data_IF_651529979151
#
_entry.id   IF_651529979151
#
_cell.length_a   1.000
_cell.length_b   1.000
_cell.length_c   1.000
_cell.angle_alpha   90.00
_cell.angle_beta   90.00
_cell.angle_gamma   90.00
#
_symmetry.space_group_name_H-M   'P 1'
#
loop_
_entity.id
_entity.type
_entity.pdbx_description
1 polymer ?
#
# COMPACT_ATOMS: atom_id res chain seq x y z
N UNK A 1 -19.07 7.15 -30.89
CA UNK A 1 -18.01 6.93 -31.97
C UNK A 1 -16.94 5.89 -30.90
N UNK A 2 -16.80 4.81 -31.23
CA UNK A 2 -15.90 3.88 -30.57
C UNK A 2 -14.27 4.87 -30.93
N UNK A 3 -13.43 4.21 -29.44
CA UNK A 3 -12.17 4.96 -29.47
C UNK A 3 -11.38 4.16 -30.21
N UNK A 4 -11.63 2.89 -30.16
CA UNK A 4 -10.85 1.70 -31.22
C UNK A 4 -10.96 2.13 -32.48
N UNK A 5 -11.99 2.74 -33.26
CA UNK A 5 -12.45 3.58 -34.61
C UNK A 5 -11.12 4.35 -34.53
N UNK A 6 -10.88 4.92 -33.50
CA UNK A 6 -9.88 6.37 -34.08
C UNK A 6 -8.40 6.14 -33.75
N UNK A 7 -8.22 4.78 -33.14
CA UNK A 7 -6.86 4.45 -33.02
C UNK A 7 -6.17 3.79 -34.09
N UNK A 8 -7.53 3.23 -35.08
CA UNK A 8 -6.72 2.03 -36.16
C UNK A 8 -6.33 0.93 -35.50
N UNK A 9 -6.66 0.67 -34.10
CA UNK A 9 -6.56 -0.63 -33.65
C UNK A 9 -7.39 -2.17 -34.09
N UNK A 10 -6.31 -2.95 -34.78
CA UNK A 10 -7.08 -4.33 -35.15
C UNK A 10 -7.53 -5.12 -33.99
N UNK A 11 -7.22 -5.07 -32.65
CA UNK A 11 -6.92 -5.53 -31.29
C UNK A 11 -7.60 -4.66 -30.47
N UNK A 12 -8.41 -5.23 -29.56
CA UNK A 12 -8.87 -4.31 -28.28
C UNK A 12 -7.86 -4.41 -27.07
N UNK A 13 -6.80 -3.61 -27.08
CA UNK A 13 -6.33 -3.33 -25.88
C UNK A 13 -7.08 -2.84 -24.77
N UNK A 14 -6.17 -3.23 -23.89
CA UNK A 14 -6.65 -3.42 -22.22
C UNK A 14 -6.37 -1.85 -22.04
N UNK A 15 -5.62 -0.52 -22.84
CA UNK A 15 -5.48 0.59 -22.66
C UNK A 15 -6.81 1.44 -22.89
N UNK A 16 -6.82 0.85 -24.43
CA UNK A 16 -8.28 1.56 -25.01
C UNK A 16 -9.47 0.69 -24.29
N UNK A 17 -10.01 -0.41 -23.12
CA UNK A 17 -11.05 -0.47 -22.31
C UNK A 17 -11.19 0.39 -21.48
N UNK A 18 -9.67 1.00 -20.74
CA UNK A 18 -9.15 1.72 -20.00
C UNK A 18 -10.18 2.97 -19.68
N UNK A 19 -9.28 3.58 -21.12
CA UNK A 19 -9.96 4.98 -21.76
C UNK A 19 -11.33 4.85 -22.31
N UNK A 20 -12.06 3.94 -22.41
CA UNK A 20 -13.42 3.64 -22.68
C UNK A 20 -13.95 3.83 -21.37
N UNK A 21 -13.75 2.89 -20.62
CA UNK A 21 -14.65 3.44 -19.06
C UNK A 21 -13.96 4.88 -18.46
N UNK A 22 -12.89 5.10 -18.65
CA UNK A 22 -12.91 6.80 -18.09
C UNK A 22 -14.04 7.80 -18.68
N UNK A 23 -13.86 7.39 -19.89
CA UNK A 23 -14.92 9.04 -21.04
C UNK A 23 -16.35 8.17 -20.79
N UNK A 24 -16.70 6.89 -20.28
CA UNK A 24 -18.13 6.52 -20.39
C UNK A 24 -18.63 6.52 -19.40
N UNK A 25 -17.74 6.13 -18.29
CA UNK A 25 -18.41 6.17 -17.00
C UNK A 25 -17.59 6.79 -15.87
N UNK A 26 -16.91 7.96 -15.48
CA UNK A 26 -16.52 8.85 -14.86
C UNK A 26 -16.41 8.53 -13.64
N UNK A 27 -17.41 8.19 -13.48
CA UNK A 27 -17.87 8.05 -11.93
C UNK A 27 -17.69 6.62 -11.09
N UNK A 28 -17.77 5.83 -11.92
CA UNK A 28 -17.50 3.81 -11.84
C UNK A 28 -15.90 3.95 -10.68
N UNK A 29 -16.99 3.12 -9.49
CA UNK A 29 -15.62 3.37 -8.69
C UNK A 29 -15.81 1.64 -7.99
N UNK A 30 -14.31 1.49 -7.46
CA UNK A 30 -13.84 -0.03 -7.08
C UNK A 30 -15.23 -0.01 -5.95
N UNK A 31 -15.97 -1.16 -5.56
CA UNK A 31 -16.26 -0.92 -4.21
C UNK A 31 -15.41 -1.76 -3.07
N UNK A 32 -15.60 -1.15 -2.26
CA UNK A 32 -14.66 -1.86 -1.06
C UNK A 32 -13.38 -0.81 -0.52
N UNK A 33 -13.30 -0.08 -2.27
CA UNK A 33 -11.87 0.72 -1.55
C UNK A 33 -12.01 1.84 -0.66
N UNK A 34 -11.54 2.07 0.33
CA UNK A 34 -11.17 3.21 1.32
C UNK A 34 -11.06 4.63 0.58
N UNK A 35 -10.10 4.97 -0.83
CA UNK A 35 -9.70 5.70 -1.23
C UNK A 35 -10.41 6.31 -2.16
N UNK A 36 -11.74 5.57 -2.56
CA UNK A 36 -12.85 5.53 -3.95
C UNK A 36 -12.03 5.68 -5.23
N UNK A 37 -11.21 4.82 -5.27
CA UNK A 37 -10.43 4.52 -6.52
C UNK A 37 -10.91 4.07 -8.00
N UNK A 38 -10.64 4.96 -9.07
CA UNK A 38 -11.57 4.62 -9.95
C UNK A 38 -11.63 3.69 -10.85
N UNK A 39 -12.26 2.52 -11.41
CA UNK A 39 -12.37 1.24 -12.08
C UNK A 39 -10.86 1.12 -12.92
N UNK A 40 -10.65 2.28 -14.34
CA UNK A 40 -9.90 2.91 -15.04
C UNK A 40 -8.32 2.84 -14.30
N UNK A 41 -8.34 3.40 -12.85
CA UNK A 41 -7.61 3.50 -12.37
C UNK A 41 -6.84 2.01 -11.71
N UNK A 42 -7.75 1.31 -11.11
CA UNK A 42 -7.69 0.43 -10.43
C UNK A 42 -6.81 -1.04 -11.42
N UNK A 43 -7.76 -0.84 -12.91
CA UNK A 43 -7.00 -1.77 -13.98
C UNK A 43 -5.47 -1.18 -14.22
N UNK A 44 -5.28 0.28 -14.66
CA UNK A 44 -4.24 0.30 -14.61
C UNK A 44 -2.82 -0.27 -13.74
N UNK A 45 -2.96 0.15 -12.32
CA UNK A 45 -2.62 -0.28 -10.96
C UNK A 45 -2.10 -1.68 -11.27
N UNK A 46 -3.25 -2.54 -11.51
CA UNK A 46 -3.17 -4.05 -12.13
C UNK A 46 -1.95 -4.41 -12.66
N UNK A 47 -1.80 -3.54 -14.12
CA UNK A 47 -1.53 -3.72 -15.61
C UNK A 47 0.10 -3.39 -14.83
N UNK A 48 0.31 -2.33 -14.47
CA UNK A 48 1.55 -1.98 -13.65
C UNK A 48 2.44 -2.52 -13.08
N UNK A 49 1.43 -2.99 -11.49
CA UNK A 49 1.71 -4.16 -10.49
C UNK A 49 2.23 -5.54 -11.11
N UNK A 50 2.37 -5.72 -12.64
CA UNK A 50 1.50 -7.70 -12.73
C UNK A 50 2.56 -8.44 -11.95
N UNK A 51 3.98 -7.80 -12.10
CA UNK A 51 4.63 -9.18 -11.09
C UNK A 51 4.76 -8.80 -9.57
N UNK A 52 5.18 -9.87 -8.71
CA UNK A 52 4.86 -9.61 -7.48
C UNK A 52 5.81 -8.87 -7.20
N UNK A 53 7.31 -8.83 -7.47
CA UNK A 53 8.28 -7.79 -7.31
C UNK A 53 8.21 -6.10 -7.55
N UNK A 54 7.43 -6.23 -8.77
CA UNK A 54 6.52 -4.75 -8.60
C UNK A 54 5.49 -4.37 -7.85
N UNK A 55 4.93 -5.35 -7.66
CA UNK A 55 3.41 -4.68 -6.23
C UNK A 55 4.16 -4.95 -5.00
N UNK A 56 5.37 -5.88 -4.14
CA UNK A 56 5.90 -5.21 -3.21
C UNK A 56 6.17 -3.85 -3.06
N UNK A 57 7.36 -3.84 -3.93
CA UNK A 57 7.97 -2.31 -4.51
C UNK A 57 6.78 -1.44 -4.16
N UNK A 58 5.96 -1.24 -5.04
CA UNK A 58 5.08 -0.10 -4.76
C UNK A 58 3.94 -0.29 -3.53
N UNK A 59 4.50 -1.40 -2.96
CA UNK A 59 3.12 -1.16 -1.59
C UNK A 59 4.44 -0.77 -0.68
N UNK A 60 5.61 -0.80 -0.41
CA UNK A 60 6.73 0.03 0.23
C UNK A 60 6.63 0.88 0.10
N UNK A 61 6.72 1.99 -1.25
CA UNK A 61 6.71 3.04 -1.14
C UNK A 61 5.39 3.68 -1.09
N UNK A 62 4.31 3.10 -0.78
CA UNK A 62 2.87 3.73 -0.45
C UNK A 62 2.98 3.49 1.11
N UNK A 63 3.75 2.49 1.60
CA UNK A 63 3.40 2.68 3.03
C UNK A 63 4.41 4.10 3.74
N UNK A 64 5.57 3.95 3.05
CA UNK A 64 6.40 5.06 2.80
C UNK A 64 5.90 6.33 3.21
N UNK A 65 5.10 6.87 2.04
CA UNK A 65 4.19 7.63 1.63
C UNK A 65 3.32 7.96 2.66
N UNK A 66 2.82 7.49 3.33
CA UNK A 66 1.38 6.86 4.29
C UNK A 66 1.97 7.06 5.84
N UNK A 67 3.46 7.16 5.72
CA UNK A 67 4.02 7.62 7.08
C UNK A 67 4.59 8.24 7.04
N UNK A 68 5.03 9.32 6.55
CA UNK A 68 5.46 10.49 5.71
C UNK A 68 3.79 11.57 6.15
N UNK A 69 2.79 10.96 5.63
CA UNK A 69 1.48 11.76 5.93
C UNK A 69 1.34 11.24 7.16
N UNK A 70 1.35 10.53 7.99
CA UNK A 70 1.11 10.30 8.83
C UNK A 70 1.75 11.20 10.33
N UNK A 71 3.33 11.45 9.62
CA UNK A 71 3.98 12.11 10.49
C UNK A 71 4.02 13.97 10.52
N UNK A 72 3.64 14.30 9.23
CA UNK A 72 3.12 15.78 8.82
C UNK A 72 1.67 15.78 9.68
N UNK A 73 0.79 14.70 10.06
CA UNK A 73 -0.42 14.67 10.60
C UNK A 73 -0.21 14.57 12.13
N UNK A 74 1.15 14.32 12.92
CA UNK A 74 1.25 14.32 13.82
C UNK A 74 1.21 13.20 14.50
N UNK A 75 0.30 11.98 14.04
CA UNK A 75 0.09 11.08 14.28
C UNK A 75 1.11 10.05 14.96
N UNK A 76 2.61 10.03 14.02
CA UNK A 76 3.07 9.45 14.33
C UNK A 76 4.50 10.05 14.58
N UNK A 77 5.90 9.79 15.33
CA UNK A 77 7.00 10.82 15.27
C UNK A 77 8.51 9.78 14.64
N UNK A 78 9.47 10.47 14.31
CA UNK A 78 10.69 9.79 14.29
C UNK A 78 10.95 8.80 13.45
N UNK A 79 10.14 8.77 12.14
CA UNK A 79 10.71 7.80 11.61
C UNK A 79 11.59 7.92 10.30
N UNK A 80 12.21 6.77 10.41
CA UNK A 80 13.27 6.45 10.00
C UNK A 80 13.26 5.46 8.75
N UNK A 81 13.54 5.26 7.78
CA UNK A 81 13.17 4.56 6.38
C UNK A 81 14.73 3.49 6.16
N UNK A 82 14.51 2.41 5.36
CA UNK A 82 15.35 1.53 4.98
C UNK A 82 16.38 1.25 6.27
N UNK A 83 16.11 0.76 7.40
CA UNK A 83 16.74 0.67 8.88
C UNK A 83 16.97 -0.81 9.04
N UNK A 84 17.89 -1.21 9.13
CA UNK A 84 18.62 -2.56 9.93
C UNK A 84 18.41 -2.54 11.27
N UNK A 85 17.17 -3.62 11.58
CA UNK A 85 16.67 -4.24 12.86
C UNK A 85 17.57 -5.67 12.94
N UNK A 86 18.53 -5.80 13.65
CA UNK A 86 19.10 -7.00 13.88
C UNK A 86 19.35 -7.66 12.89
N UNK A 87 19.88 -7.29 11.59
CA UNK A 87 20.44 -8.32 10.50
C UNK A 87 19.30 -8.24 9.88
N UNK A 88 17.96 -7.80 10.03
CA UNK A 88 16.38 -7.25 9.28
C UNK A 88 16.58 -6.18 8.58
N UNK A 89 16.32 -5.89 7.22
CA UNK A 89 15.39 -5.18 6.68
C UNK A 89 14.58 -4.38 6.65
N UNK A 90 14.22 -3.25 7.76
CA UNK A 90 12.83 -2.95 7.62
C UNK A 90 12.59 -2.16 7.05
N UNK A 91 11.59 -1.47 6.23
CA UNK A 91 11.21 -0.80 5.41
C UNK A 91 10.90 0.70 5.73
N UNK A 92 10.35 0.72 7.24
CA UNK A 92 10.30 1.68 7.71
C UNK A 92 10.24 1.48 9.14
N UNK A 93 10.98 2.31 10.08
CA UNK A 93 10.66 2.45 12.01
C UNK A 93 9.93 3.95 11.88
N UNK A 94 9.38 3.69 12.96
CA UNK A 94 9.03 5.12 13.42
C UNK A 94 8.51 4.86 15.48
N UNK A 95 8.24 5.94 15.57
CA UNK A 95 7.61 6.14 17.25
C UNK A 95 6.22 6.27 17.40
N UNK A 96 5.40 5.42 17.64
CA UNK A 96 4.10 5.84 17.79
C UNK A 96 3.67 6.45 18.92
N UNK A 97 2.25 6.99 18.89
CA UNK A 97 1.85 8.28 19.95
C UNK A 97 1.88 7.87 21.18
N UNK A 98 1.93 6.57 21.62
CA UNK A 98 2.47 5.95 23.05
C UNK A 98 4.13 5.67 23.27
N UNK A 99 4.89 6.44 22.30
CA UNK A 99 6.67 6.30 22.57
C UNK A 99 7.03 4.86 21.88
N UNK A 100 6.53 4.02 21.85
CA UNK A 100 6.44 2.75 21.45
C UNK A 100 7.28 2.69 20.00
N UNK A 101 8.71 1.93 19.74
CA UNK A 101 9.29 1.73 18.27
C UNK A 101 8.80 0.89 17.87
N UNK A 102 8.51 1.44 16.55
CA UNK A 102 7.73 0.26 15.89
C UNK A 102 8.24 0.14 14.19
N UNK A 103 8.75 -1.35 13.99
CA UNK A 103 9.18 -1.45 12.61
C UNK A 103 7.88 -2.09 11.96
N UNK A 104 8.66 -1.28 10.84
CA UNK A 104 7.51 -2.07 9.43
C UNK A 104 8.02 -2.64 8.79
N UNK A 105 7.36 -3.98 7.81
CA UNK A 105 7.94 -4.64 7.03
C UNK A 105 6.86 -4.73 6.15
N UNK A 106 7.72 -4.98 4.50
CA UNK A 106 6.47 -4.92 3.54
C UNK A 106 6.93 -6.55 2.81
N UNK A 107 6.32 -7.72 2.74
CA UNK A 107 6.73 -8.85 2.01
C UNK A 107 5.60 -9.52 1.58
N UNK A 108 5.63 -9.43 0.30
CA UNK A 108 4.28 -10.34 -0.88
C UNK A 108 4.79 -11.37 -1.04
N UNK A 109 3.76 -12.51 -1.04
CA UNK A 109 3.95 -13.61 -2.23
C UNK A 109 4.77 -14.75 -1.15
N UNK A 110 5.19 -14.14 0.21
CA UNK A 110 5.91 -15.04 1.09
C UNK A 110 5.32 -15.76 1.67
N UNK A 111 4.76 -16.82 2.43
CA UNK A 111 4.54 -17.95 3.21
C UNK A 111 5.08 -17.35 4.52
N UNK A 112 4.05 -18.36 5.27
CA UNK A 112 4.65 -17.65 7.02
C UNK A 112 5.69 -18.44 7.57
N UNK A 113 6.06 -19.41 6.97
CA UNK A 113 7.25 -20.39 6.87
C UNK A 113 8.56 -19.29 6.87
N UNK A 114 8.47 -18.66 5.85
CA UNK A 114 9.66 -17.83 5.08
C UNK A 114 9.52 -16.10 5.89
N UNK A 115 8.66 -16.48 7.10
CA UNK A 115 8.57 -15.05 7.70
C UNK A 115 8.63 -15.48 9.58
N UNK A 116 8.34 -16.81 9.95
CA UNK A 116 8.45 -17.09 11.10
C UNK A 116 9.86 -16.31 11.81
N UNK A 117 10.89 -16.41 11.31
CA UNK A 117 12.50 -16.26 11.95
C UNK A 117 12.81 -14.52 11.41
N UNK A 118 11.59 -13.79 11.36
CA UNK A 118 11.67 -12.21 10.98
C UNK A 118 11.68 -11.85 12.63
N UNK A 119 11.26 -12.54 13.79
CA UNK A 119 10.97 -11.32 14.58
C UNK A 119 11.70 -12.69 16.02
N UNK A 120 12.80 -12.47 16.83
CA UNK A 120 13.31 -12.91 17.57
C UNK A 120 13.90 -12.04 19.14
N UNK A 121 13.26 -12.60 20.03
CA UNK A 121 13.47 -11.75 21.55
C UNK A 121 14.90 -11.35 21.12
N UNK A 122 15.03 -10.36 21.29
CA UNK A 122 15.65 -8.54 21.73
C UNK A 122 16.22 -7.77 20.06
N UNK A 123 14.78 -7.84 19.66
CA UNK A 123 14.57 -7.18 18.32
C UNK A 123 14.61 -5.71 18.83
N UNK A 124 15.43 -4.77 18.64
CA UNK A 124 15.49 -3.01 18.73
C UNK A 124 13.76 -2.62 18.77
N UNK A 125 12.90 -3.27 18.42
CA UNK A 125 11.76 -2.65 18.14
C UNK A 125 10.78 -2.79 19.44
N UNK A 126 9.79 -2.12 19.72
CA UNK A 126 8.38 -3.10 20.85
C UNK A 126 7.52 -3.80 19.96
N UNK A 127 7.67 -3.41 18.93
CA UNK A 127 6.47 -4.13 18.00
C UNK A 127 7.04 -4.21 16.26
N UNK A 128 6.66 -5.49 15.57
CA UNK A 128 7.58 -5.62 14.33
C UNK A 128 6.07 -5.58 13.94
N UNK A 129 5.42 -4.93 12.87
CA UNK A 129 4.23 -4.85 12.01
C UNK A 129 5.11 -5.39 10.38
N UNK A 130 4.18 -6.83 9.97
CA UNK A 130 4.29 -7.22 8.82
C UNK A 130 3.45 -7.33 8.23
N UNK A 131 3.52 -6.39 6.70
CA UNK A 131 2.38 -6.27 5.95
C UNK A 131 2.87 -7.29 5.23
N UNK A 132 1.46 -8.17 4.61
CA UNK A 132 2.00 -9.40 3.57
C UNK A 132 -0.06 -9.79 2.68
N UNK A 133 0.24 -10.01 1.71
CA UNK A 133 -1.29 -10.65 0.65
C UNK A 133 -1.55 -11.73 1.02
N UNK A 134 -0.48 -12.59 1.70
CA UNK A 134 -1.21 -13.94 1.84
C UNK A 134 -1.36 -14.24 3.44
N UNK A 135 -2.54 -15.26 3.61
CA UNK A 135 -3.19 -15.08 5.21
C UNK A 135 -1.75 -15.69 6.02
N UNK A 136 -1.98 -15.19 7.18
CA UNK A 136 -0.86 -15.43 8.48
C UNK A 136 -2.01 -15.85 9.32
N UNK A 137 -1.26 -16.57 10.56
CA UNK A 137 -1.74 -16.73 11.87
C UNK A 137 -0.18 -15.68 12.72
N UNK A 138 -1.40 -14.57 13.52
CA UNK A 138 -0.24 -13.95 14.78
C UNK A 138 1.39 -15.01 15.23
N UNK A 139 2.31 -14.42 15.77
CA UNK A 139 3.20 -15.42 16.48
C UNK A 139 4.10 -14.42 16.97
N UNK A 140 4.63 -14.70 18.54
CA UNK A 140 5.81 -13.87 19.11
C UNK A 140 6.06 -12.67 18.64
N UNK A 141 5.06 -11.72 18.82
CA UNK A 141 5.75 -10.28 19.01
C UNK A 141 5.81 -9.86 17.58
N UNK A 142 5.64 -10.18 16.27
CA UNK A 142 5.30 -9.67 15.56
C UNK A 142 3.64 -9.73 15.13
N UNK A 143 3.22 -8.18 14.67
CA UNK A 143 1.99 -8.22 14.55
C UNK A 143 2.23 -8.38 12.36
N UNK A 144 1.23 -9.42 12.16
CA UNK A 144 0.72 -9.58 10.74
C UNK A 144 -0.51 -9.30 9.87
N UNK A 145 -0.14 -8.18 9.44
CA UNK A 145 -1.42 -7.59 8.23
C UNK A 145 -1.19 -8.43 7.22
N UNK A 146 -2.65 -9.18 6.90
CA UNK A 146 -3.32 -9.61 5.80
C UNK A 146 -4.16 -8.52 4.52
N UNK A 147 -3.04 -7.82 3.35
CA UNK A 147 -3.81 -6.54 2.98
C UNK A 147 -4.38 -7.93 1.26
N UNK A 148 -5.31 -7.53 0.98
CA UNK A 148 -6.38 -7.87 -0.45
C UNK A 148 -5.69 -7.28 -0.87
N UNK A 149 -6.58 -7.46 -2.39
CA UNK A 149 -5.85 -6.83 -3.73
C UNK A 149 -7.15 -5.07 -3.63
N UNK A 150 -7.65 -4.55 -3.12
CA UNK A 150 -8.46 -3.91 -2.84
C UNK A 150 -7.32 -2.77 -1.46
N UNK A 151 -7.23 -3.00 -1.04
CA UNK A 151 -6.13 -2.46 0.05
C UNK A 151 -4.68 -2.13 -0.93
N UNK A 152 -4.50 -3.04 -1.64
CA UNK A 152 -3.23 -2.62 -2.57
C UNK A 152 -3.29 -1.58 -3.15
N UNK A 153 -4.66 -1.70 -4.19
CA UNK A 153 -4.82 -0.92 -4.74
C UNK A 153 -5.13 0.76 -4.00
N UNK A 154 -5.79 0.45 -2.74
CA UNK A 154 -6.10 1.75 -2.20
C UNK A 154 -4.31 2.52 -1.96
N UNK A 155 -3.27 1.75 -1.53
CA UNK A 155 -2.33 2.41 -1.08
C UNK A 155 -1.93 2.96 -2.17
N UNK A 156 -1.50 2.29 -3.23
CA UNK A 156 -0.68 2.75 -4.83
C UNK A 156 -1.47 3.62 -5.59
N UNK A 157 -2.86 3.75 -5.16
CA UNK A 157 -3.43 4.90 -5.82
C UNK A 157 -3.28 6.09 -4.94
N UNK A 158 -3.20 5.99 -3.45
CA UNK A 158 -2.81 7.04 -2.62
C UNK A 158 -1.44 7.64 -2.20
N UNK A 159 -0.33 6.53 -3.08
CA UNK A 159 0.74 6.72 -3.30
C UNK A 159 1.29 7.82 -4.18
N UNK A 160 0.42 7.53 -5.52
CA UNK A 160 0.42 8.33 -6.52
C UNK A 160 -0.12 9.32 -6.53
N UNK A 161 -0.98 10.06 -6.38
CA UNK A 161 -1.81 10.99 -5.39
C UNK A 161 -0.98 12.11 -4.62
N UNK A 162 -0.51 11.20 -3.64
CA UNK A 162 0.29 11.91 -2.43
C UNK A 162 1.76 11.99 -2.84
N UNK A 163 2.37 11.68 -4.19
CA UNK A 163 3.93 12.16 -5.04
C UNK A 163 3.63 13.18 -5.57
N UNK A 164 2.22 13.19 -6.23
CA UNK A 164 2.02 14.71 -6.77
C UNK A 164 1.39 15.57 -6.51
N UNK A 165 1.20 15.83 -4.97
CA UNK A 165 0.58 16.49 -4.37
C UNK A 165 -0.88 16.94 -4.94
N UNK A 166 -1.28 15.93 -5.33
CA UNK A 166 -2.58 16.03 -5.97
C UNK A 166 -4.02 15.19 -4.42
N UNK A 167 -3.29 15.62 -3.75
CA UNK A 167 -4.34 14.74 -2.06
C UNK A 167 -5.30 16.44 -1.91
N UNK A 168 -6.48 15.97 -1.62
CA UNK A 168 -7.60 16.86 -0.78
C UNK A 168 -7.42 16.57 0.31
N UNK A 169 -8.16 17.40 1.61
CA UNK A 169 -8.09 17.07 3.07
C UNK A 169 -9.28 15.91 2.98
N UNK A 170 -10.10 15.44 2.39
CA UNK A 170 -10.85 14.58 2.01
C UNK A 170 -10.32 13.40 1.78
N UNK A 171 -9.19 13.23 1.16
CA UNK A 171 -8.31 11.95 0.78
C UNK A 171 -7.21 11.96 1.67
N UNK A 172 -7.19 12.97 2.61
CA UNK A 172 -5.77 12.91 4.12
C UNK A 172 -6.65 12.12 4.99
N UNK A 173 -8.38 12.41 5.11
CA UNK A 173 -8.66 11.28 6.73
C UNK A 173 -8.96 10.06 5.88
N UNK A 174 -8.96 9.49 4.55
CA UNK A 174 -9.58 8.18 4.08
C UNK A 174 -8.08 7.88 4.12
N UNK A 175 -7.09 8.47 3.53
CA UNK A 175 -5.62 8.04 3.73
C UNK A 175 -5.28 7.74 4.76
N UNK A 176 -5.29 8.69 6.29
CA UNK A 176 -5.45 8.31 7.72
C UNK A 176 -6.43 6.70 8.28
N UNK A 177 -7.33 6.77 7.43
CA UNK A 177 -8.33 5.38 8.04
C UNK A 177 -7.70 4.26 7.00
N UNK A 178 -7.23 4.70 5.66
CA UNK A 178 -6.46 3.51 5.18
C UNK A 178 -5.10 2.89 6.67
N UNK A 179 -4.29 3.32 6.63
CA UNK A 179 -3.01 3.35 7.72
C UNK A 179 -3.72 2.90 8.94
N UNK A 180 -4.75 3.21 9.28
CA UNK A 180 -5.30 2.37 10.58
C UNK A 180 -5.90 1.14 10.29
N UNK A 181 -6.54 0.95 9.02
CA UNK A 181 -7.09 -0.03 8.21
C UNK A 181 -5.76 -1.53 8.40
N UNK A 182 -4.26 -1.04 8.11
CA UNK A 182 -3.48 -1.57 7.95
C UNK A 182 -2.40 -1.98 9.20
N UNK A 183 -3.44 -1.43 10.13
CA UNK A 183 -2.42 -1.36 11.87
C UNK A 183 -1.09 -0.02 12.01
N UNK A 184 -1.04 1.03 11.39
CA UNK A 184 -0.32 2.02 11.43
C UNK A 184 -1.10 3.03 12.17
N UNK A 185 -0.48 2.79 13.44
CA UNK A 185 -1.26 3.59 14.56
C UNK A 185 -0.01 3.79 15.71
#
# INVERSE_FOLDING_TARGET
MEIAARRNDKVLSEEAIEEAIKQAYPGLRVRGSLMNVPIAEYMRIRREHSSIDALEHGVKQAVKNLLALMQEHGKISRVEYDTAINSISADAVYMDANMKRVGVMVILGKDYASMKDLYHEGISVDKLLVINNIGSNSSNGAVFVSIDKYKIADLIYFSQRYSKKEITDIDVEKALLLARSITLH
#
